data_IF_827141903117
#
_entry.id   IF_827141903117
#
_cell.length_a   1.000
_cell.length_b   1.000
_cell.length_c   1.000
_cell.angle_alpha   90.00
_cell.angle_beta   90.00
_cell.angle_gamma   90.00
#
_symmetry.space_group_name_H-M   'P 1'
#
loop_
_entity.id
_entity.type
_entity.pdbx_description
1 polymer ?
#
# COMPACT_ATOMS: atom_id res chain seq x y z
N UNK A 1 -0.72 9.69 -16.78
CA UNK A 1 -2.31 9.39 -16.01
C UNK A 1 -2.97 10.93 -15.08
N UNK A 2 -2.50 11.77 -15.11
CA UNK A 2 -2.73 13.04 -14.08
C UNK A 2 -3.59 13.59 -15.17
N UNK A 3 -2.97 13.92 -16.19
CA UNK A 3 -3.92 15.06 -16.93
C UNK A 3 -5.56 14.86 -17.37
N UNK A 4 -5.63 13.21 -17.59
CA UNK A 4 -7.58 12.54 -17.56
C UNK A 4 -7.44 13.18 -16.60
N UNK A 5 -7.31 12.84 -15.48
CA UNK A 5 -8.10 13.19 -14.26
C UNK A 5 -8.05 14.03 -13.78
N UNK A 6 -7.27 15.33 -14.08
CA UNK A 6 -8.11 16.78 -14.20
C UNK A 6 -9.00 17.86 -15.08
N UNK A 7 -8.77 16.47 -16.14
CA UNK A 7 -9.93 16.90 -17.15
C UNK A 7 -11.42 16.62 -16.81
N UNK A 8 -11.50 15.21 -16.30
CA UNK A 8 -12.87 14.93 -15.97
C UNK A 8 -13.40 15.39 -14.91
N UNK A 9 -12.57 15.89 -13.63
CA UNK A 9 -12.65 16.55 -12.73
C UNK A 9 -13.29 18.39 -13.14
N UNK A 10 -12.86 19.00 -14.27
CA UNK A 10 -12.98 20.08 -14.60
C UNK A 10 -14.66 20.24 -15.48
N UNK A 11 -15.04 18.87 -16.55
CA UNK A 11 -15.85 18.72 -16.92
C UNK A 11 -17.62 18.32 -15.80
N UNK A 12 -17.36 17.46 -15.00
CA UNK A 12 -17.97 17.46 -14.00
C UNK A 12 -18.20 18.44 -12.94
N UNK A 13 -17.49 19.90 -12.27
CA UNK A 13 -17.94 20.84 -12.63
C UNK A 13 -17.96 21.55 -12.87
N UNK A 14 -18.39 21.96 -14.43
CA UNK A 14 -18.99 22.46 -15.21
C UNK A 14 -20.57 22.18 -15.66
N UNK A 15 -20.96 20.53 -15.23
CA UNK A 15 -21.74 20.02 -15.43
C UNK A 15 -22.70 20.24 -14.13
N UNK A 16 -22.13 20.19 -13.37
CA UNK A 16 -22.97 21.01 -11.80
C UNK A 16 -23.25 22.27 -11.88
N UNK A 17 -22.35 22.78 -12.02
CA UNK A 17 -22.86 24.44 -12.19
C UNK A 17 -23.91 24.95 -13.26
N UNK A 18 -24.07 24.01 -14.52
CA UNK A 18 -25.33 23.92 -15.44
C UNK A 18 -26.17 23.83 -14.50
N UNK A 19 -26.62 22.43 -13.62
CA UNK A 19 -27.42 22.12 -12.86
C UNK A 19 -27.50 23.43 -11.53
N UNK A 20 -26.97 24.07 -11.45
CA UNK A 20 -26.75 24.73 -10.19
C UNK A 20 -27.55 25.92 -10.57
N UNK A 21 -27.72 26.50 -12.02
CA UNK A 21 -28.43 27.80 -12.55
C UNK A 21 -29.98 27.28 -13.26
N UNK A 22 -30.10 26.05 -12.95
CA UNK A 22 -31.53 25.74 -13.08
C UNK A 22 -32.48 26.01 -12.15
N UNK A 23 -33.44 26.59 -12.24
CA UNK A 23 -34.45 27.27 -11.01
C UNK A 23 -35.18 25.60 -10.81
N UNK A 24 -35.13 24.96 -11.28
CA UNK A 24 -35.77 23.54 -11.22
C UNK A 24 -34.98 22.52 -10.25
N UNK A 25 -33.78 22.96 -9.76
CA UNK A 25 -32.55 22.17 -9.23
C UNK A 25 -31.60 22.72 -8.21
N UNK A 26 -32.24 22.41 -6.41
CA UNK A 26 -30.98 23.26 -5.78
C UNK A 26 -30.21 22.34 -5.21
N UNK A 27 -29.16 22.76 -5.26
CA UNK A 27 -27.93 21.58 -4.70
C UNK A 27 -27.52 22.42 -3.48
N UNK A 28 -26.82 21.43 -2.60
CA UNK A 28 -26.78 21.47 -1.30
C UNK A 28 -25.25 20.47 -0.39
N UNK A 29 -24.03 20.65 -0.59
CA UNK A 29 -22.80 20.15 -0.70
C UNK A 29 -21.78 20.82 0.90
N UNK A 30 -21.08 19.59 1.17
CA UNK A 30 -20.27 20.16 2.34
C UNK A 30 -18.83 20.17 1.58
N UNK A 31 -18.17 20.86 2.07
CA UNK A 31 -16.85 21.05 2.08
C UNK A 31 -15.80 21.04 2.95
N UNK A 32 -15.17 19.63 3.02
CA UNK A 32 -13.58 19.56 4.31
C UNK A 32 -12.51 20.22 4.03
N UNK A 33 -11.93 20.33 2.44
CA UNK A 33 -10.72 20.50 2.36
C UNK A 33 -10.37 22.15 2.31
N UNK A 34 -9.52 22.31 2.90
CA UNK A 34 -8.66 23.84 3.16
C UNK A 34 -8.77 24.77 1.52
N UNK A 35 -8.07 23.84 0.50
CA UNK A 35 -8.33 24.43 -0.29
C UNK A 35 -9.28 24.38 -1.33
N UNK A 36 -10.33 23.94 -0.96
CA UNK A 36 -11.41 23.40 -1.84
C UNK A 36 -12.25 24.47 -2.35
N UNK A 37 -12.07 26.42 -2.28
CA UNK A 37 -12.29 27.52 -2.67
C UNK A 37 -11.23 27.97 -4.05
N UNK A 38 -10.16 27.00 -4.17
CA UNK A 38 -9.08 27.09 -5.24
C UNK A 38 -9.43 26.28 -6.36
N UNK A 39 -10.23 25.21 -5.91
CA UNK A 39 -10.53 24.32 -6.98
C UNK A 39 -11.91 24.84 -8.17
N UNK A 40 -12.46 26.25 -7.82
CA UNK A 40 -13.27 26.29 -8.94
C UNK A 40 -12.54 28.01 -9.06
N UNK A 41 -13.08 28.14 -10.82
CA UNK A 41 -12.80 30.09 -11.16
C UNK A 41 -13.44 30.67 -11.13
N UNK A 42 -13.55 32.06 -10.60
CA UNK A 42 -14.48 32.73 -10.53
C UNK A 42 -15.61 32.82 -11.25
N UNK A 43 -15.46 32.57 -12.31
CA UNK A 43 -16.69 32.00 -13.32
C UNK A 43 -17.46 31.19 -13.00
N UNK A 44 -16.89 29.97 -12.40
CA UNK A 44 -17.87 28.91 -11.88
C UNK A 44 -18.58 29.03 -10.60
N UNK A 45 -17.61 29.99 -9.57
CA UNK A 45 -18.57 30.56 -8.59
C UNK A 45 -19.40 31.22 -8.83
N UNK A 46 -19.43 31.91 -9.03
CA UNK A 46 -21.04 33.13 -10.10
C UNK A 46 -22.18 32.24 -10.25
N UNK A 47 -21.71 31.09 -10.95
CA UNK A 47 -23.04 30.37 -11.72
C UNK A 47 -23.97 29.32 -10.24
N UNK A 48 -22.97 28.78 -9.56
CA UNK A 48 -23.38 28.42 -8.18
C UNK A 48 -24.35 28.73 -7.30
N UNK A 49 -23.83 30.34 -6.95
CA UNK A 49 -24.78 31.09 -6.35
C UNK A 49 -24.68 30.92 -4.69
N UNK A 50 -23.28 30.50 -4.01
CA UNK A 50 -23.09 29.58 -3.08
C UNK A 50 -23.62 30.30 -2.17
N UNK A 51 -24.64 30.05 -1.01
CA UNK A 51 -24.48 30.53 0.34
C UNK A 51 -24.01 29.68 1.19
N UNK A 52 -22.81 30.67 1.90
CA UNK A 52 -21.99 29.48 2.75
C UNK A 52 -22.20 29.30 4.44
N UNK A 53 -22.74 28.35 5.01
CA UNK A 53 -23.24 28.25 6.36
C UNK A 53 -21.88 27.24 7.17
N UNK A 54 -21.35 27.91 7.92
CA UNK A 54 -20.50 27.14 9.22
C UNK A 54 -21.19 26.44 10.01
N UNK A 55 -20.54 25.28 9.63
CA UNK A 55 -21.92 24.09 10.53
C UNK A 55 -20.32 22.98 10.60
N UNK A 56 -19.63 23.51 12.50
CA UNK A 56 -18.66 22.18 12.54
C UNK A 56 -19.38 21.10 13.46
N UNK A 57 -19.56 20.56 13.23
CA UNK A 57 -20.47 18.88 13.64
C UNK A 57 -19.31 18.07 14.42
N UNK A 58 -17.76 18.60 14.49
CA UNK A 58 -17.08 17.46 15.46
C UNK A 58 -17.22 16.49 15.61
N UNK A 59 -18.29 15.35 14.32
CA UNK A 59 -17.99 14.25 14.42
C UNK A 59 -17.22 13.65 13.66
N UNK A 60 -16.54 12.37 14.39
CA UNK A 60 -15.35 12.02 13.54
C UNK A 60 -15.45 11.42 11.82
N UNK A 61 -15.07 11.75 11.04
CA UNK A 61 -15.11 11.30 9.61
C UNK A 61 -14.77 9.99 9.09
N UNK A 62 -15.37 9.37 10.13
CA UNK A 62 -15.34 7.29 9.80
C UNK A 62 -15.65 7.05 8.56
N UNK A 63 -16.94 7.61 7.58
CA UNK A 63 -17.12 7.16 6.89
C UNK A 63 -16.31 7.70 5.06
N UNK A 64 -15.78 9.02 5.79
CA UNK A 64 -15.50 9.86 4.17
C UNK A 64 -13.54 9.03 4.43
N UNK A 65 -12.74 8.99 5.59
CA UNK A 65 -11.68 8.22 5.76
C UNK A 65 -10.98 6.98 5.51
N UNK A 66 -12.56 6.26 5.34
CA UNK A 66 -12.93 4.71 5.31
C UNK A 66 -11.87 3.93 4.00
N UNK A 67 -11.76 5.03 2.84
CA UNK A 67 -10.80 4.39 2.01
C UNK A 67 -8.93 4.56 1.73
N UNK A 68 -8.95 5.56 2.85
CA UNK A 68 -7.79 6.04 2.97
C UNK A 68 -6.95 4.79 4.00
N UNK A 69 -5.79 4.70 3.63
CA UNK A 69 -4.87 4.12 4.51
C UNK A 69 -4.64 4.35 5.65
N UNK A 70 -4.76 4.13 6.77
CA UNK A 70 -4.70 4.88 8.39
C UNK A 70 -3.62 5.26 8.15
N UNK A 71 -3.02 6.75 7.86
CA UNK A 71 -2.19 7.42 8.07
C UNK A 71 -0.56 6.88 8.45
N UNK A 72 -1.17 6.37 9.64
CA UNK A 72 -0.08 5.53 10.56
C UNK A 72 0.76 4.42 9.90
N UNK A 73 -0.55 3.43 9.50
CA UNK A 73 -0.02 2.45 8.39
C UNK A 73 0.21 2.22 7.24
N UNK A 74 -0.03 3.36 6.45
CA UNK A 74 0.37 3.81 5.44
C UNK A 74 1.87 4.43 4.91
N UNK A 75 2.02 5.33 5.71
CA UNK A 75 3.29 6.05 6.38
C UNK A 75 4.74 5.05 6.93
N UNK A 76 4.09 3.95 7.74
CA UNK A 76 4.84 3.21 7.86
C UNK A 76 4.91 2.02 7.01
N UNK A 77 4.44 1.86 5.85
CA UNK A 77 4.01 0.73 5.14
C UNK A 77 5.41 1.40 3.88
N UNK A 78 5.24 2.48 3.79
CA UNK A 78 6.15 3.08 2.55
C UNK A 78 7.28 3.47 2.85
N UNK A 79 7.85 3.76 4.32
CA UNK A 79 8.96 3.69 4.61
C UNK A 79 9.53 2.12 5.22
N UNK A 80 8.68 1.45 5.49
CA UNK A 80 9.63 -0.45 5.37
C UNK A 80 9.56 -0.77 3.91
N UNK A 81 8.93 -0.63 3.07
CA UNK A 81 8.73 -0.93 1.95
C UNK A 81 10.48 -0.46 0.81
N UNK A 82 10.44 1.33 1.28
CA UNK A 82 11.58 1.66 1.32
C UNK A 82 13.21 1.30 2.02
N UNK A 83 12.81 1.24 2.84
CA UNK A 83 13.55 0.32 3.64
C UNK A 83 14.43 -1.21 3.10
N UNK A 84 13.16 -2.20 3.05
CA UNK A 84 13.17 -3.20 2.70
C UNK A 84 13.77 -3.10 0.68
N UNK A 85 13.52 -2.25 0.48
CA UNK A 85 13.99 -2.22 -1.56
C UNK A 85 15.69 -1.76 -1.30
N UNK A 86 15.76 -1.35 -0.26
CA UNK A 86 17.67 -0.78 -0.02
C UNK A 86 18.43 -1.85 0.61
N UNK A 87 17.84 -2.59 1.28
CA UNK A 87 17.96 -3.98 1.91
C UNK A 87 18.23 -4.82 0.83
N UNK A 88 17.56 -5.35 0.16
CA UNK A 88 17.11 -6.29 -0.74
C UNK A 88 18.25 -5.76 -2.03
N UNK A 89 18.31 -5.20 -2.30
CA UNK A 89 19.55 -4.74 -3.27
C UNK A 89 21.26 -4.66 -2.90
N UNK A 90 21.31 -4.74 -1.48
CA UNK A 90 21.80 -4.62 -0.80
C UNK A 90 22.57 -6.53 -0.84
N UNK A 91 21.79 -7.13 -0.39
CA UNK A 91 21.48 -8.86 -0.19
C UNK A 91 22.10 -8.90 -1.24
N UNK A 92 22.71 -10.66 -1.21
CA UNK A 92 23.51 -11.52 -2.49
C UNK A 92 22.31 -11.91 -3.15
N UNK A 93 22.42 -12.25 -4.37
CA UNK A 93 21.48 -13.10 -5.58
C UNK A 93 20.71 -14.28 -4.70
N UNK A 94 21.38 -14.53 -4.05
CA UNK A 94 20.75 -16.58 -3.16
C UNK A 94 19.88 -15.84 -1.88
N UNK A 95 20.10 -15.02 -1.38
CA UNK A 95 19.14 -13.81 -0.44
C UNK A 95 17.98 -13.53 -1.08
N UNK A 96 17.97 -12.69 -2.07
CA UNK A 96 16.93 -12.37 -3.00
C UNK A 96 16.09 -13.64 -3.62
N UNK A 97 16.61 -14.49 -3.94
CA UNK A 97 16.30 -15.37 -4.20
C UNK A 97 15.21 -16.56 -3.23
N UNK A 98 15.74 -16.34 -1.74
CA UNK A 98 14.93 -17.05 -0.76
C UNK A 98 13.66 -16.47 -0.22
N UNK A 99 14.02 -14.85 -0.03
CA UNK A 99 12.91 -13.96 0.07
C UNK A 99 12.29 -13.98 -0.49
N UNK A 100 11.85 -14.00 -2.47
CA UNK A 100 11.27 -14.18 -3.36
C UNK A 100 10.38 -15.85 -3.24
N UNK A 101 11.11 -16.39 -2.69
CA UNK A 101 10.31 -18.12 -2.30
C UNK A 101 9.65 -18.10 -1.33
N UNK A 102 9.92 -16.91 -0.24
CA UNK A 102 8.75 -17.08 0.87
C UNK A 102 7.43 -15.68 0.46
N UNK A 103 7.93 -14.58 0.01
CA UNK A 103 6.80 -13.67 -1.14
C UNK A 103 6.22 -14.17 -1.42
N UNK A 104 6.45 -15.31 -1.87
CA UNK A 104 5.03 -16.36 -3.21
C UNK A 104 4.33 -16.69 -2.09
N UNK A 105 5.51 -17.57 -1.64
CA UNK A 105 4.39 -18.91 -0.60
C UNK A 105 3.20 -17.50 0.20
N UNK A 106 3.72 -16.70 0.92
CA UNK A 106 2.89 -16.18 1.70
C UNK A 106 1.63 -15.25 0.72
N UNK A 107 1.96 -14.99 -0.81
CA UNK A 107 1.03 -14.30 -1.70
C UNK A 107 -0.04 -15.81 -1.65
N UNK A 108 0.64 -16.84 -2.37
CA UNK A 108 -0.44 -17.86 -2.37
C UNK A 108 -1.28 -18.33 -1.46
N UNK A 109 -0.46 -17.73 0.59
CA UNK A 109 -1.48 -18.37 1.29
C UNK A 109 -2.53 -17.01 1.52
N UNK A 110 -3.97 -17.11 2.11
CA UNK A 110 -4.43 -16.56 2.76
C UNK A 110 -4.19 -14.92 3.81
N UNK A 111 -4.44 -14.23 3.34
CA UNK A 111 -3.68 -13.00 4.07
C UNK A 111 -3.63 -12.81 5.74
N UNK A 112 -2.56 -12.97 6.23
CA UNK A 112 -2.45 -13.18 7.18
C UNK A 112 -1.62 -14.31 7.68
N UNK A 113 -1.98 -15.24 7.09
CA UNK A 113 -1.30 -16.77 7.07
C UNK A 113 0.26 -17.00 7.23
N UNK A 114 1.33 -16.89 7.94
CA UNK A 114 2.42 -17.30 7.50
C UNK A 114 2.73 -18.86 7.30
N UNK A 115 4.07 -19.02 7.10
CA UNK A 115 4.86 -20.40 5.94
C UNK A 115 5.40 -20.96 6.76
N UNK A 116 5.41 -22.19 6.93
CA UNK A 116 6.38 -22.93 7.69
C UNK A 116 7.54 -23.07 7.68
N UNK A 117 8.37 -23.16 8.42
CA UNK A 117 9.87 -23.38 8.15
C UNK A 117 9.91 -23.86 6.75
N UNK A 118 9.72 -25.62 7.23
CA UNK A 118 9.84 -26.84 6.53
C UNK A 118 9.19 -26.60 5.27
N UNK A 119 8.18 -25.82 5.03
CA UNK A 119 7.61 -25.67 3.21
C UNK A 119 8.60 -24.67 2.86
N UNK A 120 8.85 -23.64 3.45
CA UNK A 120 10.22 -22.81 2.89
C UNK A 120 11.33 -23.64 2.58
N UNK A 121 11.81 -24.35 3.41
CA UNK A 121 13.41 -24.88 3.61
C UNK A 121 13.44 -25.95 1.97
N UNK A 122 11.90 -26.58 1.85
CA UNK A 122 11.58 -27.78 0.63
C UNK A 122 11.46 -26.90 -0.68
N UNK A 123 11.28 -25.76 -0.75
CA UNK A 123 10.92 -24.65 -1.92
C UNK A 123 12.19 -24.55 -2.51
N UNK A 124 13.28 -23.77 -1.32
CA UNK A 124 14.59 -22.99 -1.33
C UNK A 124 15.62 -24.45 -1.88
N UNK A 125 15.22 -25.96 -1.38
CA UNK A 125 15.98 -26.86 -1.74
C UNK A 125 15.75 -26.77 -3.10
N UNK A 126 14.14 -27.03 -3.16
CA UNK A 126 14.19 -27.98 -4.76
C UNK A 126 14.53 -26.87 -5.99
N UNK A 127 14.64 -25.30 -5.69
CA UNK A 127 15.01 -24.58 -6.54
C UNK A 127 16.36 -24.39 -6.36
N UNK A 128 17.22 -24.97 -5.55
CA UNK A 128 19.20 -25.39 -5.68
C UNK A 128 19.26 -23.45 -5.29
N UNK A 129 18.56 -23.08 -4.12
CA UNK A 129 19.04 -21.61 -3.57
C UNK A 129 19.90 -22.14 -2.22
N UNK A 130 19.68 -22.89 -1.83
CA UNK A 130 19.95 -22.97 -0.69
C UNK A 130 20.67 -25.05 -0.54
N UNK A 131 22.28 -24.56 0.00
CA UNK A 131 22.79 -26.39 0.62
C UNK A 131 22.40 -27.08 1.49
N UNK A 132 22.16 -26.09 3.11
CA UNK A 132 21.87 -26.56 4.11
C UNK A 132 20.94 -26.05 4.86
N UNK A 133 20.25 -26.23 5.90
CA UNK A 133 19.60 -25.77 6.89
C UNK A 133 20.03 -24.72 7.39
N UNK A 134 21.64 -24.64 7.49
CA UNK A 134 22.49 -23.78 8.36
C UNK A 134 22.26 -22.69 7.48
N UNK A 135 22.48 -22.83 5.71
CA UNK A 135 22.30 -21.63 5.00
C UNK A 135 21.36 -21.04 5.28
N UNK A 136 20.31 -21.85 4.71
CA UNK A 136 18.54 -21.22 5.29
C UNK A 136 18.75 -20.34 6.45
N UNK A 137 19.39 -20.21 7.59
CA UNK A 137 18.85 -20.03 8.76
C UNK A 137 19.75 -18.66 8.72
N UNK A 138 21.15 -18.78 8.13
CA UNK A 138 22.17 -17.90 8.01
C UNK A 138 21.22 -16.46 7.23
N UNK A 139 20.46 -16.94 5.99
CA UNK A 139 19.71 -16.02 5.28
C UNK A 139 18.59 -15.37 6.28
N UNK A 140 17.84 -16.17 6.91
CA UNK A 140 16.63 -16.02 8.17
C UNK A 140 17.26 -15.04 9.05
N UNK A 141 18.33 -15.04 9.54
CA UNK A 141 18.37 -14.21 10.76
C UNK A 141 19.35 -12.93 10.03
N UNK A 142 19.60 -12.78 8.96
CA UNK A 142 19.44 -11.44 8.05
C UNK A 142 18.47 -11.12 7.96
N UNK A 143 17.45 -11.80 7.78
CA UNK A 143 16.20 -10.98 7.36
C UNK A 143 15.62 -10.50 8.75
N UNK A 144 15.75 -11.06 9.49
CA UNK A 144 15.09 -10.96 11.20
C UNK A 144 16.10 -9.74 11.79
N UNK A 145 17.53 -9.16 11.35
CA UNK A 145 18.09 -8.47 11.70
C UNK A 145 17.67 -7.30 10.87
N UNK A 146 17.22 -7.12 10.06
CA UNK A 146 16.91 -6.21 9.17
C UNK A 146 15.31 -6.03 9.58
N UNK A 147 14.27 -6.63 9.99
CA UNK A 147 13.25 -6.61 10.30
C UNK A 147 11.88 -6.94 8.98
N UNK A 148 12.84 -7.90 8.00
CA UNK A 148 11.65 -8.49 6.73
C UNK A 148 11.22 -9.44 7.26
N UNK A 149 12.12 -10.13 8.35
CA UNK A 149 10.92 -11.70 8.09
C UNK A 149 10.51 -11.34 9.89
N UNK A 150 9.24 -11.78 10.26
CA UNK A 150 9.38 -12.28 12.05
C UNK A 150 8.83 -13.66 11.82
N UNK A 151 9.13 -14.38 13.18
CA UNK A 151 8.82 -15.79 13.02
C UNK A 151 7.70 -15.90 14.55
N UNK A 152 7.01 -16.89 14.12
CA UNK A 152 6.46 -17.34 15.53
C UNK A 152 6.38 -19.08 15.89
N UNK A 153 6.46 -19.03 17.05
CA UNK A 153 6.92 -20.70 17.23
C UNK A 153 5.28 -20.97 17.40
N UNK A 154 4.69 -22.05 16.95
CA UNK A 154 3.56 -22.42 16.86
C UNK A 154 3.38 -23.50 18.33
N UNK A 155 2.09 -23.88 18.44
CA UNK A 155 1.77 -24.81 20.08
C UNK A 155 2.95 -25.94 19.38
N UNK A 156 1.90 -26.48 18.15
CA UNK A 156 3.12 -28.12 17.94
C UNK A 156 4.29 -27.56 17.79
N UNK A 157 4.86 -26.73 17.90
CA UNK A 157 6.41 -27.07 18.44
C UNK A 157 6.99 -26.45 16.84
N UNK A 158 6.41 -25.87 15.45
CA UNK A 158 6.81 -25.36 14.22
C UNK A 158 6.93 -24.14 14.25
N UNK A 159 7.88 -23.38 13.63
CA UNK A 159 8.16 -22.49 13.15
C UNK A 159 7.65 -21.35 11.94
N UNK A 160 6.59 -20.60 12.32
CA UNK A 160 5.70 -20.22 11.25
C UNK A 160 6.40 -18.79 10.73
N UNK A 161 6.97 -18.50 9.75
CA UNK A 161 7.11 -17.50 8.86
C UNK A 161 6.49 -16.41 8.64
N UNK A 162 6.61 -15.13 8.70
CA UNK A 162 6.06 -13.76 8.10
C UNK A 162 6.94 -12.80 7.43
N UNK A 163 6.05 -11.72 6.67
CA UNK A 163 6.35 -10.64 6.26
C UNK A 163 5.58 -9.62 6.61
N UNK A 164 5.92 -8.60 7.10
CA UNK A 164 5.32 -7.63 8.26
C UNK A 164 4.68 -6.59 7.04
N UNK A 165 4.26 -7.10 6.05
CA UNK A 165 3.84 -6.33 5.02
C UNK A 165 2.69 -6.72 4.41
N UNK A 166 1.79 -5.62 3.52
CA UNK A 166 0.35 -6.36 3.62
C UNK A 166 0.93 -7.20 1.63
N UNK A 167 -0.06 -7.85 1.60
CA UNK A 167 -0.10 -8.84 -0.08
C UNK A 167 0.25 -8.07 -1.43
N UNK A 168 -0.26 -6.44 -1.26
CA UNK A 168 0.11 -5.61 -2.46
C UNK A 168 1.72 -4.65 -1.98
N UNK A 169 1.87 -4.48 -1.24
CA UNK A 169 3.65 -4.22 -0.99
C UNK A 169 4.52 -5.17 -0.76
N UNK A 170 4.20 -6.31 -0.99
CA UNK A 170 5.10 -7.49 -1.38
C UNK A 170 5.02 -7.68 -2.75
N UNK A 171 4.03 -7.49 -3.39
CA UNK A 171 4.04 -7.43 -5.14
C UNK A 171 5.03 -6.12 -5.41
N UNK A 172 4.47 -5.16 -4.69
CA UNK A 172 5.64 -3.87 -5.32
C UNK A 172 6.87 -4.00 -4.67
N UNK A 173 7.44 -4.66 -3.71
CA UNK A 173 8.64 -4.85 -3.92
C UNK A 173 9.36 -5.46 -4.55
N UNK A 174 8.88 -6.93 -5.19
CA UNK A 174 9.82 -7.79 -5.90
C UNK A 174 9.65 -7.06 -7.16
N UNK A 175 8.00 -6.36 -7.77
CA UNK A 175 8.38 -5.70 -9.11
C UNK A 175 9.71 -4.52 -8.97
N UNK A 176 10.01 -3.93 -7.95
CA UNK A 176 10.94 -3.24 -7.94
C UNK A 176 12.56 -3.73 -7.78
N UNK A 177 12.33 -4.75 -7.37
CA UNK A 177 13.86 -5.88 -6.60
C UNK A 177 13.82 -6.59 -8.03
N UNK A 178 13.69 -6.41 -9.16
CA UNK A 178 13.36 -7.17 -10.85
C UNK A 178 14.05 -6.11 -11.56
N UNK A 179 13.10 -4.73 -11.48
CA UNK A 179 13.60 -4.40 -12.34
C UNK A 179 15.41 -3.35 -12.04
N UNK A 180 15.34 -3.73 -10.95
CA UNK A 180 16.95 -2.90 -10.50
C UNK A 180 18.15 -4.14 -10.49
N UNK A 181 17.52 -5.38 -11.32
CA UNK A 181 18.83 -6.62 -11.41
C UNK A 181 18.83 -6.71 -12.99
N UNK A 182 18.39 -6.01 -14.29
CA UNK A 182 19.01 -5.92 -15.45
C UNK A 182 19.81 -4.93 -16.03
N UNK A 183 20.24 -4.20 -14.64
CA UNK A 183 21.00 -2.55 -15.17
C UNK A 183 22.45 -3.32 -14.26
#
# INVERSE_FOLDING_TARGET
>A
HAEGRNAVMEELRAALAALAESTAVRLVASVDHVNAPLLWDKRLLARFNWMWHKVPTFEPYALETAHLPPLLSGVMEERQMRGASNVLSSLTRNSREVFRALAELISEAEEGAGVLYSTLYNKCREAFVVSSELSLNGHLTEFRDHELVRSKRRPDGQDMLFIPMSAAGIRSLLEEVDDGADD
#
